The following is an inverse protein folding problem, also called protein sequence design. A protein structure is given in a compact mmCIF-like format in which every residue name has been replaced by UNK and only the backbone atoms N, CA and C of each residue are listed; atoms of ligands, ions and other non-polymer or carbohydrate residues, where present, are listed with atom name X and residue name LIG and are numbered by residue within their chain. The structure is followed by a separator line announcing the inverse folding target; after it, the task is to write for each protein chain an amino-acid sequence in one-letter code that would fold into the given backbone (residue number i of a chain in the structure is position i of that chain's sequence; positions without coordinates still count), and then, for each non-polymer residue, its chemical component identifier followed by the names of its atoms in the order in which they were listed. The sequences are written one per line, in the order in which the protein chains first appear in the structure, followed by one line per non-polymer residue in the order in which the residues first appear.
data_IF_035801531225
#
_entry.id   IF_035801531225
#
_cell.length_a   1.000
_cell.length_b   1.000
_cell.length_c   1.000
_cell.angle_alpha   90.00
_cell.angle_beta   90.00
_cell.angle_gamma   90.00
#
_symmetry.space_group_name_H-M   'P 1'
#
loop_
_entity.id
_entity.type
_entity.pdbx_description
1 polymer ?
#
# COMPACT_ATOMS: atom_id res chain seq x y z
N UNK A 1 22.78 -3.57 12.30
CA UNK A 1 22.31 -3.87 12.43
C UNK A 1 21.05 -3.40 11.99
N UNK A 2 20.52 -4.28 12.70
CA UNK A 2 18.97 -4.48 12.87
C UNK A 2 17.99 -3.39 12.25
N UNK A 3 18.51 -2.71 13.06
CA UNK A 3 17.48 -1.37 13.62
C UNK A 3 17.56 -0.14 11.93
N UNK A 4 19.09 -0.41 11.37
CA UNK A 4 19.27 0.43 10.35
C UNK A 4 18.45 0.07 9.11
N UNK A 5 18.50 -1.42 9.15
CA UNK A 5 17.35 -2.13 8.02
C UNK A 5 16.28 -1.52 8.21
N UNK A 6 15.57 -1.81 9.18
CA UNK A 6 14.16 -1.54 9.65
C UNK A 6 13.53 0.06 8.94
N UNK A 7 14.75 1.17 9.66
CA UNK A 7 14.63 2.53 9.30
C UNK A 7 14.95 2.71 8.21
N UNK A 8 15.45 1.53 7.11
CA UNK A 8 15.74 1.97 5.38
C UNK A 8 14.24 1.80 5.14
N UNK A 9 13.73 0.74 5.25
CA UNK A 9 12.90 -0.21 4.74
C UNK A 9 11.17 0.92 5.01
N UNK A 10 11.11 1.77 6.38
CA UNK A 10 10.36 2.40 6.62
C UNK A 10 10.33 3.56 6.02
N UNK A 11 11.41 4.02 6.03
CA UNK A 11 11.75 5.27 5.00
C UNK A 11 11.27 4.79 3.26
N UNK A 12 11.55 3.57 3.10
CA UNK A 12 11.20 3.06 1.55
C UNK A 12 10.20 3.53 1.53
N UNK A 13 8.89 2.57 2.36
CA UNK A 13 7.77 2.43 2.55
C UNK A 13 7.31 3.43 2.52
N UNK A 14 7.39 4.47 3.50
CA UNK A 14 6.58 5.78 3.47
C UNK A 14 6.71 7.11 1.89
N UNK A 15 8.31 6.33 1.51
CA UNK A 15 7.84 7.28 0.18
C UNK A 15 7.37 6.89 -0.90
N UNK A 16 6.86 5.31 -0.86
CA UNK A 16 6.72 4.69 -2.22
C UNK A 16 5.32 5.30 -2.42
N UNK A 17 5.50 5.32 -3.96
CA UNK A 17 4.04 6.13 -4.46
C UNK A 17 4.10 5.43 -5.90
N UNK A 18 2.60 5.44 -6.63
CA UNK A 18 2.41 4.74 -7.79
C UNK A 18 2.95 5.99 -8.62
N UNK A 19 3.89 5.07 -9.56
CA UNK A 19 4.47 5.78 -10.51
C UNK A 19 3.45 6.16 -11.65
N UNK A 20 3.67 7.39 -12.57
CA UNK A 20 2.77 7.78 -13.63
C UNK A 20 2.60 6.33 -15.00
N UNK A 21 1.52 5.85 -15.14
CA UNK A 21 2.11 4.89 -15.90
C UNK A 21 2.05 3.44 -15.63
N UNK A 22 2.27 3.41 -14.20
CA UNK A 22 2.69 1.88 -13.54
C UNK A 22 1.17 1.49 -13.49
N UNK A 23 1.24 0.20 -13.62
CA UNK A 23 -0.13 -0.83 -13.50
C UNK A 23 -0.20 -0.63 -11.87
N UNK A 24 -1.76 -1.49 -11.12
CA UNK A 24 -1.77 -1.77 -10.73
C UNK A 24 -0.90 -2.46 -10.09
N UNK A 25 -0.52 -3.80 -10.34
CA UNK A 25 -0.24 -5.13 -10.10
C UNK A 25 1.50 -4.81 -9.70
N UNK A 26 2.16 -3.87 -10.76
CA UNK A 26 3.33 -3.16 -10.49
C UNK A 26 3.13 -2.91 -9.01
N UNK A 27 2.54 -1.74 -8.79
CA UNK A 27 2.53 -0.89 -7.62
C UNK A 27 2.44 -1.59 -6.28
N UNK A 28 1.41 -2.41 -6.47
CA UNK A 28 0.86 -3.36 -5.56
C UNK A 28 2.32 -4.17 -4.77
N UNK A 29 2.64 -4.69 -6.36
CA UNK A 29 3.92 -5.47 -5.79
C UNK A 29 5.11 -4.87 -4.99
N UNK A 30 5.48 -3.32 -5.52
CA UNK A 30 6.22 -2.74 -4.76
C UNK A 30 6.05 -2.57 -3.54
N UNK A 31 5.05 -2.62 -2.95
CA UNK A 31 4.63 -1.76 -1.78
C UNK A 31 4.46 -3.43 -0.54
N UNK A 32 3.88 -4.23 -1.77
CA UNK A 32 4.30 -5.77 -0.57
C UNK A 32 5.39 -6.00 -0.62
N UNK A 33 6.54 -5.95 -1.35
CA UNK A 33 7.85 -6.23 -1.13
C UNK A 33 8.19 -6.17 0.33
N UNK A 34 7.94 -4.29 0.09
CA UNK A 34 8.73 -3.84 0.96
C UNK A 34 8.07 -3.90 2.42
N UNK A 35 6.90 -4.29 2.61
CA UNK A 35 5.97 -4.79 3.93
C UNK A 35 6.77 -5.56 4.15
N UNK A 36 6.92 -6.89 3.00
CA UNK A 36 7.39 -8.52 3.74
C UNK A 36 8.99 -8.14 4.18
N UNK A 37 9.59 -7.60 3.83
CA UNK A 37 11.13 -6.87 3.97
C UNK A 37 10.67 -6.90 5.65
N UNK A 38 10.17 -5.85 5.77
CA UNK A 38 9.80 -5.18 7.12
C UNK A 38 9.17 -6.59 8.03
N UNK A 39 8.27 -7.07 7.37
CA UNK A 39 8.05 -8.74 8.42
C UNK A 39 8.81 -9.43 8.87
N UNK A 40 10.15 -9.92 7.88
CA UNK A 40 11.23 -10.72 7.82
C UNK A 40 12.21 -9.97 8.99
N UNK A 41 12.50 -8.70 9.23
CA UNK A 41 13.03 -8.08 10.02
C UNK A 41 12.66 -7.74 11.29
N UNK A 42 11.30 -8.04 11.41
CA UNK A 42 10.55 -8.07 12.67
C UNK A 42 9.76 -7.12 13.10
N UNK A 43 9.68 -6.38 11.91
CA UNK A 43 8.52 -5.22 12.12
C UNK A 43 7.45 -5.53 11.86
N UNK A 44 6.10 -5.06 12.64
CA UNK A 44 4.64 -5.95 12.92
C UNK A 44 4.01 -5.20 11.57
N UNK A 45 4.00 -5.47 10.89
CA UNK A 45 3.17 -4.84 8.97
C UNK A 45 1.38 -5.46 9.22
N UNK A 46 0.46 -4.83 9.54
CA UNK A 46 -0.80 -4.83 9.66
C UNK A 46 -1.78 -4.65 8.32
N UNK A 47 -2.38 -5.36 7.45
CA UNK A 47 -3.16 -5.44 6.39
C UNK A 47 -3.38 -3.86 6.24
N UNK A 48 -4.21 -3.51 7.31
CA UNK A 48 -4.79 -2.43 7.55
C UNK A 48 -4.14 -1.08 7.60
N UNK A 49 -2.67 -1.16 8.06
CA UNK A 49 -1.80 -0.27 7.76
C UNK A 49 -1.36 -0.51 6.29
N UNK A 50 -1.40 -1.24 5.52
CA UNK A 50 -0.45 -1.57 4.26
C UNK A 50 -1.57 -1.08 3.15
N UNK A 51 -3.35 -1.44 3.41
CA UNK A 51 -4.15 -0.66 2.53
C UNK A 51 -4.13 1.11 2.37
N UNK A 52 -4.02 1.69 3.96
CA UNK A 52 -3.96 2.72 4.02
C UNK A 52 -2.89 3.70 3.57
N UNK A 53 -1.76 2.89 3.10
CA UNK A 53 -0.42 3.48 2.71
C UNK A 53 -0.76 3.20 1.05
N UNK A 54 -1.41 1.77 0.92
CA UNK A 54 -1.62 2.10 -0.70
C UNK A 54 -3.07 3.44 -1.39
N UNK A 55 -3.71 3.51 -0.17
CA UNK A 55 -5.20 4.62 -0.91
C UNK A 55 -3.83 6.29 -0.79
N UNK A 56 -3.27 6.02 0.28
CA UNK A 56 -2.60 7.48 0.15
C UNK A 56 -1.57 7.73 -1.16
N UNK A 57 -1.05 7.08 -1.32
CA UNK A 57 -0.19 6.66 -2.79
C UNK A 57 -0.52 6.60 -3.70
N UNK A 58 -1.57 6.55 -4.26
CA UNK A 58 -2.29 5.84 -5.24
C UNK A 58 -2.45 7.05 -6.47
N UNK A 59 -2.25 6.94 -7.89
CA UNK A 59 -2.05 8.47 -8.38
C UNK A 59 -3.53 8.94 -8.56
N UNK A 60 -3.66 10.28 -9.03
CA UNK A 60 -4.63 10.88 -9.57
C UNK A 60 -6.05 10.29 -10.14
N UNK A 61 -5.65 9.28 -11.00
CA UNK A 61 -6.93 9.17 -11.60
C UNK A 61 -7.38 8.02 -10.80
N UNK A 62 -7.07 7.02 -9.73
CA UNK A 62 -7.92 6.73 -8.48
C UNK A 62 -8.46 7.79 -7.58
N UNK A 63 -8.75 8.86 -7.88
CA UNK A 63 -8.69 9.63 -6.32
C UNK A 63 -10.54 9.19 -6.09
N UNK A 64 -11.29 9.10 -7.47
CA UNK A 64 -12.82 8.73 -6.77
C UNK A 64 -12.55 7.56 -6.10
N UNK A 65 -12.40 6.59 -6.41
CA UNK A 65 -12.49 5.01 -6.24
C UNK A 65 -11.81 5.49 -4.67
N UNK A 66 -10.47 6.23 -4.44
CA UNK A 66 -9.99 6.27 -3.29
C UNK A 66 -10.85 6.84 -1.83
N UNK A 67 -11.54 7.80 -2.95
CA UNK A 67 -13.04 8.77 -1.74
C UNK A 67 -13.60 7.99 -1.20
N UNK A 68 -14.28 7.46 -2.45
CA UNK A 68 -15.37 6.43 -2.25
C UNK A 68 -15.61 5.44 -1.51
N UNK A 69 -13.67 5.15 -1.16
CA UNK A 69 -13.81 3.37 -0.06
C UNK A 69 -12.96 4.71 1.21
N UNK A 70 -12.95 6.23 1.23
CA UNK A 70 -12.67 6.62 2.63
C UNK A 70 -14.00 6.57 3.00
N UNK A 71 -15.20 7.35 2.19
CA UNK A 71 -16.47 7.55 2.59
C UNK A 71 -17.40 6.68 3.61
N UNK A 72 -16.92 5.60 2.95
CA UNK A 72 -17.68 4.31 3.10
C UNK A 72 -17.37 3.74 4.88
N UNK A 73 -15.99 4.41 4.82
CA UNK A 73 -15.52 4.00 5.84
C UNK A 73 -15.49 1.79 5.88
N UNK A 74 -14.85 1.34 4.89
CA UNK A 74 -14.58 0.44 4.71
C UNK A 74 -12.85 -0.08 4.65
N UNK A 75 -12.31 0.54 4.58
CA UNK A 75 -11.00 0.42 4.69
C UNK A 75 -10.62 -0.13 5.71
N UNK A 76 -10.97 -0.11 6.61
CA UNK A 76 -10.23 -1.11 7.80
C UNK A 76 -10.91 -2.57 7.81
N UNK A 77 -11.94 -3.14 6.71
CA UNK A 77 -12.32 -4.30 6.87
C UNK A 77 -12.03 -4.69 5.48
N UNK A 78 -11.17 -3.83 4.12
CA UNK A 78 -10.93 -4.18 3.29
C UNK A 78 -9.19 -4.58 3.23
N UNK A 79 -9.51 -5.94 2.49
CA UNK A 79 -8.79 -7.07 2.27
C UNK A 79 -7.42 -6.47 1.23
N UNK A 80 -6.23 -6.64 1.36
CA UNK A 80 -5.15 -5.85 0.36
C UNK A 80 -5.94 -6.90 -1.43
N UNK A 81 -6.01 -7.90 -1.13
CA UNK A 81 -6.34 -8.79 -2.37
C UNK A 81 -8.16 -7.94 -2.68
N UNK A 82 -8.78 -7.82 -1.98
CA UNK A 82 -10.42 -7.05 -2.26
C UNK A 82 -9.52 -5.25 -2.78
N UNK A 83 -9.16 -4.61 -2.31
CA UNK A 83 -8.78 -3.67 -2.84
C UNK A 83 -7.86 -3.48 -4.06
N UNK A 84 -6.79 -4.35 -4.27
CA UNK A 84 -6.51 -4.68 -5.81
C UNK A 84 -7.83 -4.93 -6.95
N UNK A 85 -8.60 -5.83 -6.62
CA UNK A 85 -9.28 -6.16 -7.49
C UNK A 85 -10.44 -5.24 -7.73
N UNK A 86 -10.32 -4.13 -6.59
CA UNK A 86 -11.43 -2.89 -6.84
C UNK A 86 -10.82 -2.01 -8.13
N UNK A 87 -9.70 -2.18 -7.46
CA UNK A 87 -8.66 -1.09 -8.52
C UNK A 87 -8.69 -1.50 -9.89
N UNK A 88 -8.80 -2.48 -10.32
CA UNK A 88 -8.20 -3.31 -11.22
C UNK A 88 -9.40 -2.82 -12.23
N UNK A 89 -10.70 -3.53 -11.78
CA UNK A 89 -11.85 -3.33 -12.15
C UNK A 89 -12.09 -1.57 -12.73
N UNK A 90 -11.44 -0.61 -12.15
CA UNK A 90 -11.88 0.61 -12.60
C UNK A 90 -10.43 1.46 -13.25
#
# INVERSE_FOLDING_TARGET
MKQSIIQALRKEFETLEMKSGEGVFDYFSRVMSVANKMRVHGKQMRDVTIVEKILRSLSDKFNYIVCSIEESKDSDLLSINELQSSLIVH
#
